data_IF_527837862530
#
_entry.id   IF_527837862530
#
_cell.length_a   1.000
_cell.length_b   1.000
_cell.length_c   1.000
_cell.angle_alpha   90.00
_cell.angle_beta   90.00
_cell.angle_gamma   90.00
#
_symmetry.space_group_name_H-M   'P 1'
#
loop_
_entity.id
_entity.type
_entity.pdbx_description
1 polymer ?
#
# COMPACT_ATOMS: atom_id res chain seq x y z
N UNK A 1 -14.95 23.76 17.28
CA UNK A 1 -15.04 23.28 16.10
C UNK A 1 -14.99 21.85 16.44
N UNK A 2 -14.87 21.64 15.09
CA UNK A 2 -14.44 20.13 15.08
C UNK A 2 -13.24 20.12 14.69
N UNK A 3 -12.91 18.84 15.18
CA UNK A 3 -11.41 18.28 14.55
C UNK A 3 -11.91 17.74 13.87
N UNK A 4 -11.32 17.88 12.81
CA UNK A 4 -11.69 16.81 11.46
C UNK A 4 -10.80 15.99 11.59
N UNK A 5 -11.15 14.53 11.65
CA UNK A 5 -10.52 13.76 11.60
C UNK A 5 -9.39 13.35 9.99
N UNK A 6 -10.36 13.88 9.28
CA UNK A 6 -9.71 13.49 7.35
C UNK A 6 -8.06 14.49 7.81
N UNK A 7 -8.01 15.13 8.32
CA UNK A 7 -6.76 16.28 8.67
C UNK A 7 -5.61 15.33 8.82
N UNK A 8 -5.92 14.02 9.85
CA UNK A 8 -4.91 13.35 10.06
C UNK A 8 -4.51 12.09 9.44
N UNK A 9 -5.70 11.60 8.39
CA UNK A 9 -5.20 10.35 8.04
C UNK A 9 -5.76 11.00 6.42
N UNK A 10 -4.96 10.83 5.85
CA UNK A 10 -5.23 10.73 4.33
C UNK A 10 -4.70 9.03 3.85
N UNK A 11 -5.17 9.26 2.66
CA UNK A 11 -4.93 7.63 1.85
C UNK A 11 -4.74 8.37 0.42
N UNK A 12 -3.34 7.66 0.18
CA UNK A 12 -2.46 7.57 -0.93
C UNK A 12 -2.94 6.64 -2.47
N UNK A 13 -3.39 6.80 -3.68
CA UNK A 13 -3.85 5.64 -4.75
C UNK A 13 -2.82 5.64 -5.57
N UNK A 14 -2.49 4.49 -5.72
CA UNK A 14 -1.15 4.54 -6.75
C UNK A 14 -1.59 3.09 -7.90
N UNK A 15 -1.90 4.01 -8.90
CA UNK A 15 -2.87 2.77 -9.64
C UNK A 15 -1.74 2.33 -11.25
N UNK A 16 -1.88 1.00 -11.95
CA UNK A 16 -1.51 0.90 -12.52
C UNK A 16 0.40 0.28 -12.44
N UNK A 17 0.19 0.11 -10.86
CA UNK A 17 1.55 -0.56 -10.41
C UNK A 17 1.82 -1.59 -10.43
N UNK A 18 2.01 -2.78 -11.15
CA UNK A 18 2.18 -3.87 -11.51
C UNK A 18 3.46 -4.30 -10.34
N UNK A 19 3.21 -4.83 -9.35
CA UNK A 19 4.30 -5.81 -8.99
C UNK A 19 4.05 -6.91 -8.27
N UNK A 20 4.88 -8.17 -9.02
CA UNK A 20 4.57 -9.72 -8.40
C UNK A 20 4.29 -9.38 -7.31
N UNK A 21 3.90 -11.01 -6.70
CA UNK A 21 3.66 -10.68 -5.09
C UNK A 21 4.71 -10.77 -4.12
N UNK A 22 6.03 -11.44 -4.60
CA UNK A 22 6.94 -11.33 -3.64
C UNK A 22 7.47 -10.03 -3.70
N UNK A 23 7.65 -9.17 -4.34
CA UNK A 23 7.83 -8.02 -4.43
C UNK A 23 7.04 -6.95 -3.76
N UNK A 24 5.76 -7.37 -3.99
CA UNK A 24 4.65 -6.59 -3.21
C UNK A 24 5.11 -6.57 -1.36
N UNK A 25 5.33 -7.61 -1.24
CA UNK A 25 5.14 -7.82 0.27
C UNK A 25 6.77 -7.43 0.71
N UNK A 26 7.78 -7.67 -0.11
CA UNK A 26 8.90 -6.38 -0.15
C UNK A 26 8.90 -5.08 0.07
N UNK A 27 7.96 -4.57 -1.01
CA UNK A 27 7.45 -3.13 -0.81
C UNK A 27 6.92 -2.85 0.90
N UNK A 28 5.91 -3.57 1.28
CA UNK A 28 5.03 -3.17 1.76
C UNK A 28 5.79 -3.09 3.16
N UNK A 29 6.73 -4.25 3.41
CA UNK A 29 7.25 -4.18 4.85
C UNK A 29 8.56 -3.03 4.65
N UNK A 30 8.86 -2.63 3.41
CA UNK A 30 9.56 -1.45 3.23
C UNK A 30 9.04 -0.28 3.67
N UNK A 31 7.91 -0.03 3.33
CA UNK A 31 7.38 0.90 3.52
C UNK A 31 6.74 0.93 5.27
N UNK A 32 6.46 0.27 5.62
CA UNK A 32 6.38 0.17 7.02
C UNK A 32 7.30 0.38 7.93
N UNK A 33 8.88 0.16 7.55
CA UNK A 33 9.91 0.62 8.03
C UNK A 33 10.51 1.88 7.56
N UNK A 34 10.18 2.31 6.86
CA UNK A 34 11.01 3.64 6.48
C UNK A 34 10.03 5.13 7.20
N UNK A 35 10.18 5.15 7.66
CA UNK A 35 9.84 6.68 8.28
C UNK A 35 9.61 7.66 7.58
N UNK A 36 10.72 7.63 6.56
CA UNK A 36 10.85 9.50 5.49
C UNK A 36 9.55 9.08 4.76
N UNK A 37 8.75 7.72 4.91
CA UNK A 37 7.42 7.99 4.10
C UNK A 37 6.14 8.55 4.63
N UNK A 38 6.36 8.49 5.84
CA UNK A 38 5.38 9.46 6.90
C UNK A 38 5.09 8.42 8.36
N UNK A 39 3.69 8.47 8.70
CA UNK A 39 3.63 7.32 9.57
C UNK A 39 2.53 6.38 8.59
N UNK A 40 2.54 5.67 8.21
CA UNK A 40 1.80 4.40 7.64
C UNK A 40 0.91 3.66 8.07
N UNK A 41 -0.25 3.13 8.52
CA UNK A 41 -1.38 2.76 8.96
C UNK A 41 -1.77 1.59 8.48
N UNK A 42 -1.73 1.35 7.23
CA UNK A 42 -2.20 0.12 6.56
C UNK A 42 -2.42 0.38 5.16
N UNK A 43 -2.11 -0.87 4.47
CA UNK A 43 -1.56 -0.66 2.83
C UNK A 43 -2.75 -1.43 2.59
N UNK A 44 -3.36 -1.69 1.01
CA UNK A 44 -4.50 -2.46 0.47
C UNK A 44 -3.50 -2.52 -0.87
N UNK A 45 -3.35 -3.88 -1.09
CA UNK A 45 -2.60 -4.07 -2.78
C UNK A 45 -3.18 -5.39 -3.25
N UNK A 46 -3.14 -4.57 -4.91
CA UNK A 46 -4.19 -6.20 -5.78
C UNK A 46 -3.36 -6.23 -6.42
N UNK A 47 -2.92 -7.40 -6.96
CA UNK A 47 -2.48 -7.69 -8.04
C UNK A 47 -2.80 -9.26 -8.02
N UNK A 48 -2.26 -9.60 -9.86
CA UNK A 48 -2.66 -10.41 -10.08
C UNK A 48 -1.65 -11.68 -10.61
N UNK A 49 -1.77 -12.76 -10.07
CA UNK A 49 -0.43 -13.80 -10.07
C UNK A 49 -0.59 -14.70 -11.81
N UNK A 50 -1.04 -14.01 -12.27
CA UNK A 50 -1.72 -15.13 -13.69
C UNK A 50 -3.14 -15.98 -13.93
N UNK A 51 -3.36 -16.43 -12.53
CA UNK A 51 -4.42 -17.77 -12.06
C UNK A 51 -5.70 -16.68 -11.86
N UNK A 52 -5.47 -15.53 -11.11
CA UNK A 52 -6.42 -14.59 -10.59
C UNK A 52 -6.02 -13.82 -10.18
N UNK A 53 -6.69 -12.95 -9.24
CA UNK A 53 -6.29 -11.63 -8.39
C UNK A 53 -6.43 -12.40 -6.83
N UNK A 54 -5.82 -11.33 -6.60
CA UNK A 54 -5.07 -11.84 -5.02
C UNK A 54 -5.35 -9.77 -4.14
N UNK A 55 -6.01 -9.90 -3.03
CA UNK A 55 -5.96 -8.83 -2.50
C UNK A 55 -5.25 -8.87 -0.82
N UNK A 56 -4.24 -8.02 -0.71
CA UNK A 56 -3.31 -7.87 0.26
C UNK A 56 -3.45 -7.07 1.26
N UNK A 57 -3.93 -7.39 2.30
CA UNK A 57 -4.20 -5.88 3.55
C UNK A 57 -2.86 -6.53 4.63
N UNK A 58 -2.63 -5.35 4.60
CA UNK A 58 -1.39 -5.15 5.83
C UNK A 58 -1.31 -3.87 7.17
N UNK A 59 -0.74 -4.29 8.13
CA UNK A 59 -0.94 -3.12 8.94
C UNK A 59 0.13 -3.48 9.74
N UNK A 60 1.00 -2.68 10.67
CA UNK A 60 2.20 -2.77 11.14
C UNK A 60 2.14 -4.10 11.83
N UNK A 61 1.13 -5.09 12.13
CA UNK A 61 1.37 -6.19 12.64
C UNK A 61 0.91 -7.38 11.98
N UNK A 62 0.20 -7.28 11.12
CA UNK A 62 0.00 -8.47 10.21
C UNK A 62 -0.07 -8.00 8.75
N UNK A 63 -0.18 -9.11 8.12
CA UNK A 63 -0.14 -9.18 6.38
C UNK A 63 -1.23 -10.58 5.93
N UNK A 64 -2.15 -10.06 5.85
CA UNK A 64 -2.99 -11.17 5.22
C UNK A 64 -3.23 -11.00 3.77
N UNK A 65 -3.29 -12.44 2.99
CA UNK A 65 -3.86 -12.12 1.57
C UNK A 65 -4.79 -12.90 1.28
N UNK A 66 -5.55 -12.90 0.47
CA UNK A 66 -6.65 -13.82 0.08
C UNK A 66 -7.27 -13.66 -1.32
N UNK A 67 -7.86 -14.75 -1.93
CA UNK A 67 -8.48 -14.66 -3.38
C UNK A 67 -9.31 -13.67 -3.45
N UNK A 68 -9.30 -12.98 -4.59
CA UNK A 68 -11.05 -11.98 -5.02
C UNK A 68 -11.24 -11.91 -6.15
N UNK A 69 -12.52 -12.06 -6.62
CA UNK A 69 -13.03 -12.91 -8.18
C UNK A 69 -13.03 -12.00 -9.22
N UNK A 70 -12.08 -10.58 -9.24
CA UNK A 70 -11.77 -9.37 -10.03
C UNK A 70 -11.07 -8.02 -9.25
N UNK A 71 -10.19 -7.20 -9.62
CA UNK A 71 -9.81 -6.15 -8.96
C UNK A 71 -9.20 -5.63 -10.20
N UNK A 72 -8.40 -4.52 -9.79
CA UNK A 72 -7.59 -4.12 -11.17
C UNK A 72 -6.14 -3.49 -9.62
N UNK A 73 -5.22 -3.58 -10.21
CA UNK A 73 -4.05 -3.28 -10.04
C UNK A 73 -4.05 -1.89 -9.17
N UNK A 74 -4.03 -1.84 -8.14
CA UNK A 74 -3.77 -0.38 -7.11
C UNK A 74 -3.27 -1.19 -6.00
N UNK A 75 -2.24 0.20 -5.81
CA UNK A 75 -1.61 -0.11 -4.26
C UNK A 75 -2.63 1.40 -2.86
N UNK A 76 -2.58 1.05 -2.28
CA UNK A 76 -3.72 2.28 -1.61
C UNK A 76 -2.89 2.06 -0.18
N UNK A 77 -2.24 3.13 0.26
CA UNK A 77 -1.47 3.97 1.53
C UNK A 77 -2.42 4.45 2.50
N UNK A 78 -2.77 4.17 3.60
CA UNK A 78 -3.23 4.95 4.69
C UNK A 78 -2.76 5.03 5.33
N UNK A 79 -2.54 6.45 5.54
CA UNK A 79 -1.72 6.95 7.06
C UNK A 79 -1.75 8.49 7.32
N UNK A 80 -0.59 8.96 8.30
CA UNK A 80 -0.62 10.71 8.45
C UNK A 80 0.85 11.02 8.07
N UNK A 81 0.39 12.08 7.32
CA UNK A 81 1.73 12.61 7.06
C UNK A 81 2.48 12.32 5.74
N UNK A 82 1.73 11.94 4.72
CA UNK A 82 2.89 10.45 3.91
C UNK A 82 3.00 11.56 2.60
N UNK A 83 4.03 10.23 2.36
CA UNK A 83 5.35 11.54 1.48
C UNK A 83 5.08 10.69 -0.03
N UNK A 84 4.28 10.85 -1.09
CA UNK A 84 4.12 10.78 -2.15
C UNK A 84 5.36 9.94 -2.95
N UNK A 85 6.50 11.14 -2.57
CA UNK A 85 7.82 10.36 -3.67
C UNK A 85 8.54 9.80 -2.92
N UNK A 86 8.65 9.90 -1.38
CA UNK A 86 9.11 9.17 -0.62
C UNK A 86 8.75 7.49 -0.79
N UNK A 87 7.70 7.15 -0.92
CA UNK A 87 6.42 5.78 -1.14
C UNK A 87 6.67 5.29 -2.56
N UNK A 88 6.60 6.48 -3.69
CA UNK A 88 7.22 5.51 -4.80
C UNK A 88 8.51 5.46 -5.17
N UNK A 89 9.93 5.64 -4.64
CA UNK A 89 11.25 5.66 -4.76
C UNK A 89 10.79 4.11 -4.55
N UNK A 90 9.98 3.53 -3.51
CA UNK A 90 10.04 2.09 -2.99
C UNK A 90 9.78 0.90 -4.70
N UNK A 91 8.92 1.72 -5.42
CA UNK A 91 8.55 0.55 -6.68
C UNK A 91 9.31 1.35 -7.73
N UNK A 92 9.98 2.26 -7.49
CA UNK A 92 9.83 2.97 -8.85
C UNK A 92 11.83 2.74 -9.23
N UNK A 93 11.91 2.11 -8.47
CA UNK A 93 13.53 1.87 -9.19
C UNK A 93 13.49 0.48 -9.40
N UNK A 94 14.30 0.26 -10.55
CA UNK A 94 13.87 -1.31 -10.89
C UNK A 94 14.60 -1.17 -11.55
#
# INVERSE_FOLDING_TARGET
>A
MHFDQHDVFSSLYFIDRHLPLPRLKEVVNELFADASCGRIMRIKGFTSDGNGWLELNASRDAMTLKPIAKAQEVIIVIGEQLKRAAIEAHWKEV
#
